data_IF_310229794972
#
_entry.id   IF_310229794972
#
_cell.length_a   1.000
_cell.length_b   1.000
_cell.length_c   1.000
_cell.angle_alpha   90.00
_cell.angle_beta   90.00
_cell.angle_gamma   90.00
#
_symmetry.space_group_name_H-M   'P 1'
#
loop_
_entity.id
_entity.type
_entity.pdbx_description
1 polymer ?
#
# COMPACT_ATOMS: atom_id res chain seq x y z
N UNK A 1 -25.92 -10.35 14.32
CA UNK A 1 -26.34 -9.82 15.47
C UNK A 1 -25.08 -8.51 16.01
N UNK A 2 -25.48 -6.91 16.10
CA UNK A 2 -24.54 -5.98 15.77
C UNK A 2 -23.83 -5.88 17.22
N UNK A 3 -23.03 -6.35 17.55
CA UNK A 3 -22.70 -6.24 18.77
C UNK A 3 -22.87 -4.30 19.38
N UNK A 4 -23.06 -4.19 20.87
CA UNK A 4 -22.94 -2.88 20.99
C UNK A 4 -21.43 -2.40 20.78
N UNK A 5 -20.64 -1.49 19.91
CA UNK A 5 -19.81 -1.44 20.11
C UNK A 5 -19.17 -0.39 21.12
N UNK A 6 -17.80 -0.80 21.40
CA UNK A 6 -17.13 0.64 22.65
C UNK A 6 -17.27 1.66 21.83
N UNK A 7 -17.81 2.61 23.14
CA UNK A 7 -17.69 4.01 22.36
C UNK A 7 -16.96 5.06 23.11
N UNK A 8 -16.63 6.27 21.98
CA UNK A 8 -15.76 6.88 22.31
C UNK A 8 -14.22 6.77 22.17
N UNK A 9 -13.10 6.99 23.59
CA UNK A 9 -12.00 6.88 23.38
C UNK A 9 -11.79 5.46 23.37
N UNK A 10 -12.76 4.19 23.62
CA UNK A 10 -12.12 3.08 23.76
C UNK A 10 -12.42 2.17 22.47
N UNK A 11 -13.40 3.33 21.89
CA UNK A 11 -13.54 2.40 19.83
C UNK A 11 -12.23 2.44 19.17
N UNK A 12 -11.68 4.06 19.45
CA UNK A 12 -10.64 4.41 19.23
C UNK A 12 -9.51 3.70 19.43
N UNK A 13 -9.16 3.15 20.55
CA UNK A 13 -8.42 2.19 21.19
C UNK A 13 -8.31 0.76 20.35
N UNK A 14 -9.56 0.24 20.41
CA UNK A 14 -9.71 -0.98 19.91
C UNK A 14 -9.97 -1.11 18.14
N UNK A 15 -10.07 -0.07 17.55
CA UNK A 15 -9.85 0.19 16.17
C UNK A 15 -8.61 0.61 15.79
N UNK A 16 -7.53 1.12 16.46
CA UNK A 16 -6.03 1.05 16.52
C UNK A 16 -5.33 -0.26 16.68
N UNK A 17 -6.42 -0.83 17.54
CA UNK A 17 -5.71 -2.52 17.72
C UNK A 17 -5.95 -3.45 16.68
N UNK A 18 -7.56 -3.46 15.88
CA UNK A 18 -7.38 -3.93 14.56
C UNK A 18 -6.50 -3.37 13.46
N UNK A 19 -6.51 -2.43 13.36
CA UNK A 19 -5.60 -2.30 12.18
C UNK A 19 -4.07 -2.55 12.39
N UNK A 20 -3.43 -2.54 13.66
CA UNK A 20 -1.98 -3.10 14.45
C UNK A 20 -1.95 -4.72 13.69
N UNK A 21 -3.13 -4.97 14.14
CA UNK A 21 -3.22 -6.79 13.76
C UNK A 21 -3.32 -6.93 12.14
N UNK A 22 -3.90 -6.18 11.69
CA UNK A 22 -3.72 -6.18 9.94
C UNK A 22 -2.47 -6.16 9.77
N UNK A 23 -1.84 -5.32 10.17
CA UNK A 23 -0.46 -4.80 9.61
C UNK A 23 0.34 -5.92 9.85
N UNK A 24 0.09 -6.00 11.09
CA UNK A 24 1.23 -7.16 11.45
C UNK A 24 0.82 -8.62 10.76
N UNK A 25 -0.37 -9.12 10.37
CA UNK A 25 -0.51 -10.00 9.31
C UNK A 25 0.24 -9.76 8.01
N UNK A 26 0.18 -8.82 7.44
CA UNK A 26 0.49 -8.48 6.34
C UNK A 26 1.90 -8.63 6.42
N UNK A 27 2.71 -7.98 7.34
CA UNK A 27 4.42 -8.42 7.41
C UNK A 27 4.36 -9.67 7.48
N UNK A 28 3.75 -10.58 8.13
CA UNK A 28 4.29 -11.89 8.22
C UNK A 28 4.03 -12.77 7.03
N UNK A 29 2.64 -12.78 6.62
CA UNK A 29 2.18 -13.49 5.78
C UNK A 29 2.81 -13.00 4.34
N UNK A 30 2.74 -11.70 3.72
CA UNK A 30 2.58 -10.96 2.39
C UNK A 30 4.39 -10.80 2.59
N UNK A 31 4.53 -11.58 1.35
CA UNK A 31 6.44 -11.25 1.02
C UNK A 31 6.31 -10.08 0.09
N UNK A 32 5.40 -10.02 -0.54
CA UNK A 32 5.03 -8.56 -1.18
C UNK A 32 4.90 -7.22 -0.80
N UNK A 33 4.03 -7.41 0.20
CA UNK A 33 4.05 -6.26 1.12
C UNK A 33 5.58 -5.59 1.69
N UNK A 34 6.31 -7.04 2.31
CA UNK A 34 7.50 -6.68 2.98
C UNK A 34 8.44 -6.34 2.29
N UNK A 35 8.73 -6.61 0.87
CA UNK A 35 9.46 -6.14 -0.38
C UNK A 35 8.88 -4.61 -0.31
N UNK A 36 7.61 -4.34 -0.80
CA UNK A 36 7.37 -2.82 -1.07
C UNK A 36 7.60 -1.85 0.15
N UNK A 37 7.07 -1.97 1.30
CA UNK A 37 7.24 -1.40 2.88
C UNK A 37 8.66 -1.04 3.00
N UNK A 38 9.49 -2.13 2.67
CA UNK A 38 11.05 -1.65 2.60
C UNK A 38 11.34 -0.88 1.42
N UNK A 39 11.05 -0.62 0.55
CA UNK A 39 11.43 -0.08 -0.34
C UNK A 39 10.64 1.63 -0.20
N UNK A 40 9.45 1.50 0.11
CA UNK A 40 8.81 2.80 0.63
C UNK A 40 9.43 3.28 1.70
N UNK A 41 9.43 2.86 2.55
CA UNK A 41 10.86 3.40 4.12
C UNK A 41 12.26 3.74 3.05
N UNK A 42 12.57 3.65 2.46
CA UNK A 42 13.71 3.90 1.90
C UNK A 42 13.55 4.73 0.93
N UNK A 43 12.75 5.24 -0.02
CA UNK A 43 12.27 6.13 -0.60
C UNK A 43 12.08 7.37 0.10
N UNK A 44 11.60 7.15 1.58
CA UNK A 44 10.77 8.09 2.10
C UNK A 44 12.14 9.66 2.72
N UNK A 45 13.21 9.40 3.18
CA UNK A 45 14.18 10.00 3.26
C UNK A 45 14.77 10.88 1.71
N UNK A 46 14.36 10.06 0.91
CA UNK A 46 14.80 10.35 -0.78
C UNK A 46 13.90 11.39 -1.00
N UNK A 47 12.89 11.37 -0.59
CA UNK A 47 11.62 11.98 -0.62
C UNK A 47 11.92 13.59 -0.30
N UNK A 48 12.51 13.89 0.81
CA UNK A 48 13.02 14.84 1.32
C UNK A 48 14.08 15.72 0.51
N UNK A 49 15.38 14.48 0.25
CA UNK A 49 16.08 15.35 -0.64
C UNK A 49 16.11 15.66 -2.18
N UNK A 50 14.78 14.94 -2.90
CA UNK A 50 14.36 15.00 -4.34
C UNK A 50 13.48 16.81 -4.73
N UNK A 51 12.82 16.40 -3.78
CA UNK A 51 11.82 17.62 -3.54
C UNK A 51 12.39 18.75 -3.59
N UNK A 52 12.12 19.74 -4.27
CA UNK A 52 12.52 21.25 -3.99
C UNK A 52 11.45 22.29 -3.05
N UNK A 53 10.18 21.75 -3.60
CA UNK A 53 9.08 22.24 -2.57
C UNK A 53 8.08 21.16 -1.97
N UNK A 54 7.54 21.87 -0.77
CA UNK A 54 6.43 21.21 -0.30
C UNK A 54 5.29 20.22 -0.92
N UNK A 55 5.11 20.82 -2.14
CA UNK A 55 3.92 19.91 -2.77
C UNK A 55 4.56 18.74 -3.33
N UNK A 56 6.03 18.92 -3.97
CA UNK A 56 6.86 17.41 -4.64
C UNK A 56 7.09 16.73 -3.79
N UNK A 57 7.82 17.19 -2.09
CA UNK A 57 7.71 16.30 -1.18
C UNK A 57 6.80 15.89 -0.66
N UNK A 58 5.35 16.18 -0.43
CA UNK A 58 4.06 15.44 -0.38
C UNK A 58 3.64 14.40 -1.01
N UNK A 59 3.64 15.17 -2.48
CA UNK A 59 3.58 14.00 -3.88
C UNK A 59 4.36 13.08 -4.11
N UNK A 60 5.33 12.83 -3.34
CA UNK A 60 6.37 12.27 -3.41
C UNK A 60 6.01 10.72 -2.11
N UNK A 61 5.66 11.35 -1.08
CA UNK A 61 5.41 10.65 -0.26
C UNK A 61 3.89 10.33 -0.03
N UNK A 62 2.95 10.93 -0.55
CA UNK A 62 1.23 9.87 -1.04
C UNK A 62 1.75 8.96 -1.59
N UNK A 63 2.22 9.45 -2.95
CA UNK A 63 2.11 8.26 -4.15
C UNK A 63 2.95 6.97 -3.62
N UNK A 64 3.95 7.09 -2.95
CA UNK A 64 4.91 6.31 -2.41
C UNK A 64 3.89 5.22 -1.35
N UNK A 65 3.12 5.89 -0.66
CA UNK A 65 2.56 4.93 0.59
C UNK A 65 0.80 4.49 -0.37
N UNK A 66 0.51 5.25 -1.08
CA UNK A 66 -0.33 4.54 -1.93
C UNK A 66 -0.06 2.97 -2.57
N UNK A 67 0.75 2.90 -3.15
CA UNK A 67 1.54 1.55 -3.11
C UNK A 67 1.33 0.25 -1.90
N UNK A 68 1.51 1.08 -0.87
CA UNK A 68 1.41 0.32 0.64
C UNK A 68 -0.20 -0.04 0.69
N UNK A 69 -0.56 0.86 0.56
CA UNK A 69 -2.48 1.08 0.98
C UNK A 69 -2.61 -0.26 0.03
N UNK A 70 -3.04 0.33 -1.45
CA UNK A 70 -2.81 -0.96 -2.70
C UNK A 70 -2.99 -2.46 -2.46
N UNK A 71 -1.37 -2.80 -1.75
CA UNK A 71 -0.57 -3.87 -1.46
C UNK A 71 -1.74 -4.30 -0.12
N UNK A 72 -1.92 -3.84 1.00
CA UNK A 72 -2.69 -4.19 1.72
C UNK A 72 -4.16 -4.15 1.27
N UNK A 73 -4.77 -3.26 0.59
CA UNK A 73 -6.09 -4.31 -0.07
C UNK A 73 -6.14 -5.36 -0.82
N UNK A 74 -5.17 -5.61 -2.16
CA UNK A 74 -4.56 -7.16 -2.51
C UNK A 74 -4.84 -7.83 -1.68
N UNK A 75 -3.84 -7.80 -0.32
CA UNK A 75 -3.47 -9.45 0.42
C UNK A 75 -5.11 -9.33 1.18
N UNK A 76 -6.35 -7.88 1.31
CA UNK A 76 -7.06 -8.67 1.92
C UNK A 76 -8.24 -9.35 0.92
N UNK A 77 -7.80 -9.09 -0.67
CA UNK A 77 -8.96 -9.84 -1.63
C UNK A 77 -8.25 -11.11 -1.14
N UNK A 78 -6.61 -11.09 -1.36
CA UNK A 78 -6.39 -12.47 -1.53
C UNK A 78 -6.88 -13.53 -0.33
N UNK A 79 -7.07 -12.84 1.27
CA UNK A 79 -7.22 -13.66 2.01
C UNK A 79 -8.96 -13.85 2.25
N UNK A 80 -9.71 -13.18 1.30
CA UNK A 80 -10.83 -13.68 0.89
C UNK A 80 -11.10 -14.77 0.41
N UNK A 81 -10.04 -14.50 -0.56
CA UNK A 81 -10.37 -15.58 -2.13
C UNK A 81 -9.81 -17.03 -1.40
N UNK A 82 -8.36 -17.17 -0.72
CA UNK A 82 -8.29 -17.54 0.02
C UNK A 82 -8.94 -18.81 1.13
N UNK A 83 -9.75 -18.30 1.30
CA UNK A 83 -10.79 -18.94 2.69
C UNK A 83 -11.86 -19.94 1.80
N UNK A 84 -12.37 -19.49 0.79
CA UNK A 84 -13.13 -20.26 -0.07
C UNK A 84 -13.35 -21.44 -0.77
N UNK A 85 -11.36 -22.09 -0.86
CA UNK A 85 -11.55 -23.37 -1.16
C UNK A 85 -10.24 -23.45 -2.01
N UNK A 86 -9.72 -24.79 -2.16
CA UNK A 86 -8.33 -25.26 -3.16
C UNK A 86 -9.03 -25.57 -3.98
N UNK A 87 -10.02 -25.16 -4.79
CA UNK A 87 -11.25 -25.19 -5.94
C UNK A 87 -10.45 -24.66 -7.03
N UNK A 88 -9.77 -24.66 -8.11
CA UNK A 88 -9.70 -23.90 -8.74
C UNK A 88 -11.13 -23.07 -9.94
N UNK A 89 -11.26 -21.80 -9.57
CA UNK A 89 -12.65 -21.12 -9.77
C UNK A 89 -12.32 -19.75 -10.37
N UNK A 90 -12.53 -19.88 -11.74
CA UNK A 90 -12.47 -18.60 -12.21
C UNK A 90 -12.60 -17.15 -11.90
N UNK A 91 -13.78 -16.90 -11.58
CA UNK A 91 -13.60 -15.87 -11.25
C UNK A 91 -12.63 -15.28 -9.06
N UNK A 92 -12.37 -16.66 -9.06
CA UNK A 92 -11.34 -16.69 -7.77
C UNK A 92 -10.14 -16.05 -8.47
N UNK A 93 -9.49 -16.70 -9.43
CA UNK A 93 -8.68 -16.12 -10.39
C UNK A 93 -8.27 -14.68 -10.49
N UNK A 94 -9.16 -14.27 -11.50
CA UNK A 94 -10.00 -12.93 -11.75
C UNK A 94 -9.57 -12.04 -10.30
N UNK A 95 -10.47 -12.09 -9.83
CA UNK A 95 -9.72 -11.74 -8.40
C UNK A 95 -8.55 -11.01 -7.85
N UNK A 96 -7.87 -12.01 -7.81
CA UNK A 96 -6.79 -12.10 -7.91
C UNK A 96 -5.86 -11.55 -8.63
N UNK A 97 -6.11 -11.96 -10.05
CA UNK A 97 -5.34 -11.49 -10.90
C UNK A 97 -5.50 -9.54 -11.04
N UNK A 98 -6.59 -8.86 -10.87
CA UNK A 98 -7.26 -7.61 -10.66
C UNK A 98 -6.45 -7.04 -9.73
N UNK A 99 -6.66 -7.93 -8.32
CA UNK A 99 -5.70 -6.80 -6.82
C UNK A 99 -4.03 -6.66 -7.39
N UNK A 100 -3.86 -8.11 -7.97
CA UNK A 100 -2.22 -7.77 -8.78
C UNK A 100 -1.84 -6.83 -9.53
N UNK A 101 -3.12 -6.44 -10.40
CA UNK A 101 -2.72 -5.48 -11.42
C UNK A 101 -3.26 -3.99 -10.77
N UNK A 102 -3.81 -3.81 -9.72
CA UNK A 102 -3.50 -2.68 -9.16
C UNK A 102 -2.51 -2.06 -8.39
N UNK A 103 -1.68 -2.99 -7.77
CA UNK A 103 -0.21 -3.42 -7.29
C UNK A 103 0.60 -2.74 -8.78
N UNK A 104 0.55 -3.25 -9.56
CA UNK A 104 1.26 -2.55 -10.93
C UNK A 104 1.01 -1.68 -11.48
N UNK A 105 -0.12 -1.00 -11.21
CA UNK A 105 -0.57 0.27 -11.51
C UNK A 105 0.06 1.33 -10.45
N UNK A 106 -0.45 1.37 -9.42
CA UNK A 106 0.32 1.69 -8.42
C UNK A 106 1.64 1.78 -7.85
N UNK A 107 2.63 0.93 -8.32
CA UNK A 107 3.95 1.09 -8.63
C UNK A 107 4.58 1.13 -9.81
N UNK A 108 4.02 1.48 -11.37
CA UNK A 108 3.74 2.46 -12.75
C UNK A 108 3.58 3.66 -12.26
N UNK A 109 2.72 4.26 -11.21
CA UNK A 109 2.65 5.83 -11.15
C UNK A 109 3.70 6.31 -10.28
N UNK A 110 3.88 5.43 -9.30
CA UNK A 110 5.09 6.30 -8.47
C UNK A 110 6.41 6.47 -8.90
N UNK A 111 6.72 5.07 -10.03
CA UNK A 111 8.06 5.15 -10.85
C UNK A 111 7.79 6.75 -11.64
N UNK A 112 6.75 6.75 -12.29
CA UNK A 112 6.31 7.77 -13.26
C UNK A 112 7.01 9.30 -12.55
N UNK A 113 6.46 9.40 -11.17
CA UNK A 113 6.31 10.22 -10.55
C UNK A 113 7.92 10.57 -10.05
N UNK A 114 8.46 10.02 -9.44
CA UNK A 114 9.87 9.49 -8.71
C UNK A 114 10.51 9.92 -10.38
N UNK A 115 10.55 9.19 -11.12
CA UNK A 115 11.63 9.23 -12.31
C UNK A 115 11.02 11.31 -13.02
N UNK A 116 10.15 11.79 -12.86
CA UNK A 116 10.27 12.93 -13.82
C UNK A 116 10.45 13.80 -12.64
N UNK A 117 10.71 13.82 -11.23
CA UNK A 117 10.74 14.70 -10.55
C UNK A 117 12.46 14.36 -10.05
N UNK A 118 12.95 13.21 -10.16
CA UNK A 118 14.53 13.22 -10.28
C UNK A 118 14.83 13.87 -11.44
N UNK A 119 14.49 13.62 -12.84
CA UNK A 119 14.77 14.07 -13.92
C UNK A 119 14.72 15.75 -13.83
N UNK A 120 13.73 16.34 -13.32
CA UNK A 120 13.37 17.92 -13.24
C UNK A 120 14.59 18.30 -11.94
N UNK A 121 14.84 17.90 -11.17
CA UNK A 121 15.27 18.30 -10.07
C UNK A 121 16.79 18.08 -9.96
N UNK A 122 17.14 17.20 -10.38
CA UNK A 122 18.34 16.34 -10.23
C UNK A 122 19.25 16.37 -11.40
N UNK A 123 18.27 16.06 -12.60
CA UNK A 123 19.03 16.05 -13.91
C UNK A 123 19.11 17.23 -15.16
N UNK A 124 18.11 18.19 -14.53
CA UNK A 124 17.92 19.59 -15.47
C UNK A 124 16.90 18.80 -16.32
N UNK A 125 16.21 17.68 -16.59
CA UNK A 125 15.19 17.81 -17.48
C UNK A 125 14.05 18.89 -17.55
N UNK A 126 14.13 19.40 -18.91
CA UNK A 126 12.83 20.54 -18.67
C UNK A 126 12.58 21.54 -17.83
#
# INVERSE_FOLDING_TARGET
MAKPGATGVTRIINATGYSMKGLKSAWINEAAFRQELMLILLLMPLAFWIGDTLEQILLLVCISWLVVIVEVLNSAVEAVVDRIGSEHHELSGRAKDLGSAAVFIALALNALVWGALVGRNLLGWW
#
